data_IF_528358796383
#
_entry.id   IF_528358796383
#
_cell.length_a   1.000
_cell.length_b   1.000
_cell.length_c   1.000
_cell.angle_alpha   90.00
_cell.angle_beta   90.00
_cell.angle_gamma   90.00
#
_symmetry.space_group_name_H-M   'P 1'
#
loop_
_entity.id
_entity.type
_entity.pdbx_description
1 polymer ?
#
# COMPACT_ATOMS: atom_id res chain seq x y z
N UNK A 1 13.57 -5.45 19.46
CA UNK A 1 12.60 -5.16 19.96
C UNK A 1 11.64 -5.17 19.37
N UNK A 2 10.98 -2.96 19.73
CA UNK A 2 9.44 -3.23 19.19
C UNK A 2 9.87 -3.15 18.30
N UNK A 3 10.35 -3.02 17.26
CA UNK A 3 10.27 -3.17 15.75
C UNK A 3 9.80 -4.36 15.27
N UNK A 4 10.08 -5.56 16.23
CA UNK A 4 9.95 -6.72 15.42
C UNK A 4 8.76 -7.13 15.91
N UNK A 5 7.91 -6.39 16.48
CA UNK A 5 6.42 -6.94 16.94
C UNK A 5 5.55 -6.11 15.73
N UNK A 6 6.20 -5.24 15.39
CA UNK A 6 5.73 -4.72 14.15
C UNK A 6 5.46 -5.09 12.85
N UNK A 7 6.84 -5.60 12.88
CA UNK A 7 6.82 -6.31 12.04
C UNK A 7 6.47 -7.94 11.98
N UNK A 8 5.54 -8.47 12.79
CA UNK A 8 4.93 -9.38 12.69
C UNK A 8 3.77 -9.23 12.45
N UNK A 9 3.14 -7.78 12.06
CA UNK A 9 1.89 -7.68 11.79
C UNK A 9 1.66 -7.49 10.37
N UNK A 10 3.06 -6.98 9.71
CA UNK A 10 2.85 -6.63 8.32
C UNK A 10 4.34 -6.91 7.71
N UNK A 11 4.69 -7.16 6.40
CA UNK A 11 6.01 -7.61 5.99
C UNK A 11 6.45 -6.37 5.18
N UNK A 12 5.86 -4.99 5.32
CA UNK A 12 6.23 -4.15 4.73
C UNK A 12 7.51 -3.93 5.51
N UNK A 13 8.70 -3.67 4.91
CA UNK A 13 10.17 -3.02 5.16
C UNK A 13 10.01 -1.94 4.15
N UNK A 14 11.29 -1.05 4.82
CA UNK A 14 11.70 0.24 4.15
C UNK A 14 11.67 0.04 2.86
N UNK A 15 12.48 -0.95 2.06
CA UNK A 15 13.05 -1.19 0.92
C UNK A 15 12.22 -1.58 -0.02
N UNK A 16 11.04 -2.43 0.61
CA UNK A 16 9.84 -3.11 0.01
C UNK A 16 9.06 -2.09 0.19
N UNK A 17 8.82 -1.25 0.56
CA UNK A 17 7.83 0.12 0.41
C UNK A 17 8.60 1.34 -0.58
N UNK A 18 9.66 1.14 -0.98
CA UNK A 18 10.53 1.84 -2.23
C UNK A 18 10.21 0.88 -3.21
N UNK A 19 10.37 0.02 -3.69
CA UNK A 19 9.78 -0.77 -4.66
C UNK A 19 8.82 -0.96 -4.80
N UNK A 20 7.74 -1.12 -4.45
CA UNK A 20 5.99 -0.91 -4.34
C UNK A 20 5.97 0.74 -4.84
N UNK A 21 6.57 1.83 -4.16
CA UNK A 21 6.16 3.41 -4.70
C UNK A 21 6.80 3.38 -6.34
N UNK A 22 8.07 2.98 -6.27
CA UNK A 22 8.79 3.25 -7.97
C UNK A 22 7.85 2.48 -9.00
N UNK A 23 7.21 1.42 -8.39
CA UNK A 23 6.45 0.45 -9.60
C UNK A 23 5.26 1.28 -9.40
N UNK A 24 4.35 1.50 -8.76
CA UNK A 24 3.24 2.78 -8.74
C UNK A 24 3.64 3.69 -9.76
N UNK A 25 4.12 4.73 -9.30
CA UNK A 25 5.18 5.83 -10.10
C UNK A 25 5.43 5.30 -11.64
N UNK A 26 6.05 4.50 -12.28
CA UNK A 26 6.50 4.05 -13.27
C UNK A 26 5.51 3.82 -14.09
N UNK A 27 4.81 2.91 -13.59
CA UNK A 27 3.74 1.21 -14.05
C UNK A 27 2.76 2.08 -14.08
N UNK A 28 2.21 3.11 -13.54
CA UNK A 28 0.69 3.83 -13.24
C UNK A 28 -0.12 1.88 -12.97
N UNK A 29 -0.12 1.20 -12.40
CA UNK A 29 -1.06 -0.11 -12.52
C UNK A 29 -2.19 0.00 -11.52
N UNK A 30 -3.20 -0.89 -12.02
CA UNK A 30 -4.07 -1.53 -11.43
C UNK A 30 -4.00 -1.89 -10.28
N UNK A 31 -4.41 -1.76 -9.17
CA UNK A 31 -4.56 -2.34 -8.20
C UNK A 31 -4.39 -3.94 -8.13
N UNK A 32 -5.06 -4.52 -8.63
CA UNK A 32 -5.03 -6.25 -9.23
C UNK A 32 -3.41 -6.37 -9.51
N UNK A 33 -2.89 -5.31 -10.45
CA UNK A 33 -1.33 -5.53 -10.66
C UNK A 33 -0.84 -4.95 -9.68
N UNK A 34 -0.93 -4.10 -8.64
CA UNK A 34 -0.22 -4.16 -7.26
C UNK A 34 0.04 -5.66 -6.54
N UNK A 35 -1.39 -6.20 -6.53
CA UNK A 35 -1.51 -7.17 -5.64
C UNK A 35 -0.11 -8.42 -6.21
N UNK A 36 -0.11 -8.27 -7.78
CA UNK A 36 0.60 -9.11 -8.17
C UNK A 36 2.16 -9.26 -8.09
N UNK A 37 2.39 -7.48 -7.83
CA UNK A 37 3.49 -7.24 -7.84
C UNK A 37 3.59 -7.64 -6.32
N UNK A 38 3.47 -7.41 -5.22
CA UNK A 38 3.36 -7.75 -3.48
C UNK A 38 3.76 -9.16 -3.50
N UNK A 39 3.01 -10.00 -3.75
CA UNK A 39 2.91 -11.50 -4.16
C UNK A 39 3.89 -11.99 -4.50
N UNK A 40 5.02 -11.07 -5.23
CA UNK A 40 6.19 -11.37 -5.68
C UNK A 40 7.59 -10.90 -5.11
N UNK A 41 6.86 -9.72 -4.14
CA UNK A 41 7.77 -9.66 -3.54
C UNK A 41 8.08 -10.26 -2.22
N UNK A 42 7.15 -11.10 -1.99
CA UNK A 42 7.35 -11.85 -0.71
C UNK A 42 6.16 -11.84 0.67
N UNK A 43 5.47 -10.60 0.09
CA UNK A 43 4.62 -10.36 0.56
C UNK A 43 3.42 -11.25 0.93
N UNK A 44 2.97 -11.48 2.19
CA UNK A 44 1.36 -12.23 2.02
C UNK A 44 0.15 -11.52 2.05
N UNK A 45 -0.58 -11.80 0.95
CA UNK A 45 -1.86 -11.10 0.52
C UNK A 45 -2.83 -11.07 1.67
N UNK A 46 -2.67 -10.34 2.80
CA UNK A 46 -3.72 -10.99 3.72
C UNK A 46 -4.15 -9.57 4.19
N UNK A 47 -5.45 -9.11 5.21
CA UNK A 47 -5.69 -8.04 5.29
C UNK A 47 -5.23 -6.91 5.72
N UNK A 48 -3.84 -6.91 6.56
CA UNK A 48 -2.83 -5.78 7.39
C UNK A 48 -2.16 -5.54 5.84
N UNK A 49 -1.58 -6.55 5.18
CA UNK A 49 -0.91 -5.78 4.13
C UNK A 49 -1.15 -5.54 2.75
N UNK A 50 -2.78 -5.66 2.40
CA UNK A 50 -3.23 -5.18 1.48
C UNK A 50 -4.38 -3.81 1.86
N UNK A 51 -3.97 -3.63 3.52
CA UNK A 51 -5.04 -2.26 3.47
C UNK A 51 -3.13 -1.15 3.26
N UNK A 52 -2.25 -2.06 3.65
CA UNK A 52 -0.95 -1.00 3.78
C UNK A 52 -0.66 -0.82 2.78
N UNK A 53 -1.06 -1.65 1.69
CA UNK A 53 -0.40 -1.39 0.43
C UNK A 53 -2.09 -0.41 -0.72
N UNK A 54 -2.59 -0.91 -0.02
CA UNK A 54 -3.96 0.35 -0.82
C UNK A 54 -3.65 1.33 -0.41
N UNK A 55 -3.41 1.76 0.93
CA UNK A 55 -3.07 3.29 1.78
C UNK A 55 -1.73 3.80 0.89
N UNK A 56 -0.73 3.17 0.28
CA UNK A 56 0.01 3.66 -0.12
C UNK A 56 -0.16 3.66 -2.00
N UNK A 57 -1.10 3.10 -2.28
CA UNK A 57 -1.41 3.34 -3.61
C UNK A 57 -2.61 4.42 -3.99
N UNK A 58 -2.91 4.42 -2.92
CA UNK A 58 -4.13 5.71 -3.05
C UNK A 58 -3.66 7.25 -2.48
N UNK A 59 -2.31 7.29 -1.78
CA UNK A 59 -1.69 8.66 -1.21
C UNK A 59 -1.07 8.59 -2.87
N UNK A 60 -0.19 8.01 -3.38
CA UNK A 60 0.27 8.13 -4.58
C UNK A 60 -0.34 8.62 -5.71
N UNK A 61 -1.57 7.95 -5.86
CA UNK A 61 -2.54 8.97 -7.01
C UNK A 61 -3.02 10.04 -6.67
N UNK A 62 -2.68 10.44 -5.12
CA UNK A 62 -4.00 11.53 -4.77
C UNK A 62 -2.78 12.77 -4.14
N UNK A 63 -1.33 12.16 -4.88
CA UNK A 63 -0.09 13.12 -4.29
C UNK A 63 -0.56 14.66 -4.38
N UNK A 64 0.02 15.58 -3.88
CA UNK A 64 -0.13 16.65 -4.25
C UNK A 64 -1.20 17.50 -4.82
N UNK A 65 -1.96 17.03 -4.05
CA UNK A 65 -3.53 17.42 -4.87
C UNK A 65 -4.61 18.13 -3.47
N UNK A 66 -4.58 16.90 -2.63
CA UNK A 66 -5.18 16.83 -1.44
C UNK A 66 -4.28 16.89 -0.17
N UNK A 67 -4.77 17.93 1.04
CA UNK A 67 -4.10 17.40 2.10
C UNK A 67 -4.54 15.95 2.77
N UNK A 68 -3.78 16.36 4.04
CA UNK A 68 -3.59 14.41 4.54
C UNK A 68 -4.83 14.40 5.28
N UNK A 69 -5.51 15.28 5.79
CA UNK A 69 -7.29 15.07 6.25
C UNK A 69 -7.90 14.53 5.17
N UNK A 70 -8.04 14.95 3.83
CA UNK A 70 -8.94 14.81 2.59
C UNK A 70 -8.34 13.62 2.13
N UNK A 71 -7.11 12.96 2.53
CA UNK A 71 -6.72 12.00 1.50
C UNK A 71 -6.68 10.78 2.78
N UNK A 72 -6.96 11.29 4.02
CA UNK A 72 -7.68 10.09 5.12
C UNK A 72 -9.03 9.58 5.14
N UNK A 73 -9.87 10.44 4.59
CA UNK A 73 -11.22 10.25 4.99
C UNK A 73 -11.44 9.62 3.33
N UNK A 74 -10.89 9.87 2.40
CA UNK A 74 -10.82 9.15 0.65
C UNK A 74 -10.17 7.77 0.80
N UNK A 75 -8.91 7.40 1.33
CA UNK A 75 -8.46 6.53 2.01
C UNK A 75 -9.09 5.29 2.25
N UNK A 76 -9.88 5.61 3.10
CA UNK A 76 -10.81 4.77 4.29
C UNK A 76 -11.42 4.28 3.00
N UNK A 77 -12.74 5.10 2.55
CA UNK A 77 -13.43 3.96 1.39
C UNK A 77 -13.13 3.59 0.49
N UNK A 78 -12.22 4.17 -0.16
CA UNK A 78 -11.16 3.45 -1.14
C UNK A 78 -10.51 1.85 -1.08
N UNK A 79 -9.79 1.91 0.39
CA UNK A 79 -9.38 0.48 0.61
C UNK A 79 -10.34 -0.50 0.70
N UNK A 80 -11.54 0.22 1.23
CA UNK A 80 -12.41 -1.04 1.27
C UNK A 80 -13.15 -1.40 -0.15
N UNK A 81 -12.81 -0.56 -1.00
CA UNK A 81 -13.87 -0.77 -2.39
C UNK A 81 -12.45 -1.88 -2.74
N UNK A 82 -11.16 -1.40 -3.22
CA UNK A 82 -9.95 -2.07 -3.91
C UNK A 82 -10.05 -3.69 -3.02
N UNK A 83 -9.74 -3.91 -1.25
CA UNK A 83 -9.81 -4.98 -0.91
C UNK A 83 -10.95 -5.83 -1.25
N UNK A 84 -12.42 -5.73 -0.98
CA UNK A 84 -13.66 -6.52 -1.45
C UNK A 84 -14.00 -6.07 -2.85
#
# INVERSE_FOLDING_TARGET
>A
MENQELNLNHQWTKTLRKKFNLFIKEKNPSFSECKEFIRNLGIELNDINLRFAAGIYIFEKYDGRHTVEEIRDIVEDEIDSLIN
#
